data_IF_836318440686
#
_entry.id   IF_836318440686
#
_cell.length_a   1.000
_cell.length_b   1.000
_cell.length_c   1.000
_cell.angle_alpha   90.00
_cell.angle_beta   90.00
_cell.angle_gamma   90.00
#
_symmetry.space_group_name_H-M   'P 1'
#
loop_
_entity.id
_entity.type
_entity.pdbx_description
1 polymer ?
#
# COMPACT_ATOMS: atom_id res chain seq x y z
N UNK A 1 -5.91 13.61 -3.17
CA UNK A 1 -4.98 12.22 -2.99
C UNK A 1 -5.47 11.37 -4.54
N UNK A 2 -6.61 10.86 -4.55
CA UNK A 2 -6.92 9.33 -5.64
C UNK A 2 -6.56 10.06 -6.64
N UNK A 3 -6.99 11.10 -7.19
CA UNK A 3 -6.20 12.10 -8.61
C UNK A 3 -4.94 12.30 -8.68
N UNK A 4 -4.67 12.75 -7.43
CA UNK A 4 -3.17 12.81 -7.41
C UNK A 4 -2.35 11.55 -8.09
N UNK A 5 -2.13 10.51 -7.13
CA UNK A 5 -2.00 9.02 -7.08
C UNK A 5 -1.98 8.43 -8.66
N UNK A 6 -3.39 9.11 -9.14
CA UNK A 6 -3.60 8.58 -10.29
C UNK A 6 -2.45 9.27 -11.64
N UNK A 7 -2.45 10.44 -11.13
CA UNK A 7 -1.83 11.50 -12.57
C UNK A 7 0.15 11.19 -12.27
N UNK A 8 0.30 10.84 -11.22
CA UNK A 8 1.47 10.64 -10.79
C UNK A 8 1.83 9.29 -11.24
N UNK A 9 0.78 8.05 -11.52
CA UNK A 9 1.19 6.87 -12.19
C UNK A 9 1.14 6.78 -13.38
N UNK A 10 0.34 7.63 -13.79
CA UNK A 10 0.20 8.15 -15.29
C UNK A 10 1.31 8.90 -16.13
N UNK A 11 2.29 8.86 -15.11
CA UNK A 11 3.23 10.37 -15.98
C UNK A 11 4.47 9.03 -16.37
N UNK A 12 5.40 9.69 -17.17
CA UNK A 12 5.94 8.69 -18.50
C UNK A 12 7.38 7.79 -17.61
N UNK A 13 7.61 7.80 -16.21
CA UNK A 13 8.32 7.84 -14.93
C UNK A 13 7.88 7.43 -14.26
N UNK A 14 6.80 7.09 -13.70
CA UNK A 14 6.36 6.72 -12.33
C UNK A 14 7.38 5.85 -11.22
N UNK A 15 7.74 5.87 -10.50
CA UNK A 15 8.81 5.18 -9.28
C UNK A 15 8.01 3.78 -8.97
N UNK A 16 8.62 2.55 -8.77
CA UNK A 16 8.14 1.78 -8.42
C UNK A 16 7.98 1.61 -6.88
N UNK A 17 8.90 2.29 -6.25
CA UNK A 17 9.01 2.60 -4.71
C UNK A 17 8.20 3.32 -4.37
N UNK A 18 7.62 4.16 -5.18
CA UNK A 18 6.23 5.22 -5.14
C UNK A 18 4.65 4.27 -4.29
N UNK A 19 4.52 3.06 -4.68
CA UNK A 19 3.66 2.34 -4.86
C UNK A 19 2.96 1.90 -3.67
N UNK A 20 3.45 1.69 -2.41
CA UNK A 20 3.24 1.32 -1.19
C UNK A 20 2.80 2.58 -0.17
N UNK A 21 3.65 3.52 -0.46
CA UNK A 21 3.55 5.03 -0.11
C UNK A 21 2.20 5.95 -0.26
N UNK A 22 1.83 5.27 -1.93
CA UNK A 22 0.57 5.65 -2.42
C UNK A 22 -0.52 5.01 -1.97
N UNK A 23 -0.44 3.81 -1.67
CA UNK A 23 -1.62 2.40 -0.96
C UNK A 23 -1.90 2.86 0.13
N UNK A 24 -0.67 3.72 0.80
CA UNK A 24 -0.46 3.48 2.49
C UNK A 24 -1.33 5.20 2.46
N UNK A 25 -0.99 6.25 1.89
CA UNK A 25 -1.83 7.30 1.60
C UNK A 25 -3.23 7.48 1.66
N UNK A 26 -3.51 6.72 0.47
CA UNK A 26 -4.79 6.07 -0.01
C UNK A 26 -5.42 5.56 1.45
N UNK A 27 -4.87 4.20 1.88
CA UNK A 27 -5.72 3.87 3.13
C UNK A 27 -6.06 5.20 4.33
N UNK A 28 -4.90 5.43 4.23
CA UNK A 28 -5.16 6.64 5.70
C UNK A 28 -5.94 7.80 5.63
N UNK A 29 -6.19 8.28 4.38
CA UNK A 29 -6.77 9.67 4.15
C UNK A 29 -8.17 8.90 4.43
N UNK A 30 -8.74 7.47 4.10
CA UNK A 30 -9.94 6.91 3.94
C UNK A 30 -10.25 6.59 5.47
N UNK A 31 -9.72 6.24 6.47
CA UNK A 31 -9.79 5.55 7.34
C UNK A 31 -9.74 7.10 8.44
N UNK A 32 -8.88 8.31 8.34
CA UNK A 32 -9.11 9.90 9.00
C UNK A 32 -10.98 9.93 8.42
N UNK A 33 -11.00 9.96 7.13
CA UNK A 33 -12.64 10.53 6.52
C UNK A 33 -13.78 9.54 7.24
N UNK A 34 -13.41 8.63 7.74
CA UNK A 34 -14.35 7.61 8.42
C UNK A 34 -14.58 7.97 10.18
N UNK A 35 -13.76 8.67 10.71
CA UNK A 35 -13.50 9.01 11.83
C UNK A 35 -14.50 10.65 11.85
N UNK A 36 -14.50 11.27 10.99
CA UNK A 36 -14.79 12.35 11.04
C UNK A 36 -16.50 12.54 10.24
N UNK A 37 -16.61 11.57 10.38
CA UNK A 37 -18.36 11.63 9.64
C UNK A 37 -19.50 10.53 10.88
N UNK A 38 -20.64 11.08 10.71
CA UNK A 38 -22.01 11.24 11.32
C UNK A 38 -22.50 9.94 10.40
N UNK A 39 -23.15 8.99 10.35
CA UNK A 39 -23.67 8.36 10.19
C UNK A 39 -23.46 7.90 8.63
N UNK A 40 -22.62 7.04 7.71
CA UNK A 40 -22.25 7.09 6.40
C UNK A 40 -23.57 6.92 5.79
N UNK A 41 -23.90 6.68 4.66
CA UNK A 41 -25.38 5.80 4.19
C UNK A 41 -24.91 4.67 3.74
N UNK A 42 -25.79 3.66 3.93
CA UNK A 42 -25.55 2.35 3.12
C UNK A 42 -24.51 2.56 1.77
N UNK A 43 -24.73 3.23 0.60
CA UNK A 43 -23.94 2.98 -0.25
C UNK A 43 -22.22 3.40 -0.15
N UNK A 44 -22.47 4.70 0.99
CA UNK A 44 -20.92 4.62 0.86
C UNK A 44 -20.38 4.02 1.89
N UNK A 45 -20.57 3.26 2.76
CA UNK A 45 -20.33 1.83 3.52
C UNK A 45 -20.10 0.92 2.71
N UNK A 46 -20.66 0.80 1.60
CA UNK A 46 -20.31 -0.53 0.83
C UNK A 46 -19.51 -0.10 -0.22
N UNK A 47 -19.15 0.94 -0.88
CA UNK A 47 -17.94 1.62 -1.42
C UNK A 47 -17.14 1.73 -0.67
N UNK A 48 -17.00 2.15 0.50
CA UNK A 48 -15.73 1.62 1.46
C UNK A 48 -15.15 0.36 1.52
N UNK A 49 -16.05 -0.74 1.64
CA UNK A 49 -15.92 -1.95 2.07
C UNK A 49 -14.76 -2.72 0.35
N UNK A 50 -15.80 -2.28 -0.94
CA UNK A 50 -15.16 -2.68 -1.57
C UNK A 50 -13.80 -2.12 -2.06
N UNK A 51 -13.80 -0.88 -1.78
CA UNK A 51 -12.08 -0.01 -1.76
C UNK A 51 -11.52 -1.25 -0.85
N UNK A 52 -11.16 -1.38 0.44
CA UNK A 52 -10.61 -2.28 1.44
C UNK A 52 -10.69 -3.39 1.07
N UNK A 53 -11.31 -3.97 0.24
CA UNK A 53 -11.13 -5.35 -0.09
C UNK A 53 -10.21 -5.23 -1.39
N UNK A 54 -10.16 -4.10 -2.55
CA UNK A 54 -9.58 -3.77 -3.48
C UNK A 54 -7.92 -3.69 -2.71
N UNK A 55 -8.08 -2.70 -1.84
CA UNK A 55 -6.56 -2.30 -1.47
C UNK A 55 -6.22 -3.50 -0.86
N UNK A 56 -6.53 -4.19 -0.10
CA UNK A 56 -6.09 -5.88 0.20
C UNK A 56 -5.59 -6.35 -0.60
N UNK A 57 -6.22 -6.43 -2.01
CA UNK A 57 -5.65 -7.37 -3.00
C UNK A 57 -4.07 -6.67 -3.79
N UNK A 58 -4.37 -5.79 -3.51
CA UNK A 58 -3.11 -4.98 -4.07
C UNK A 58 -1.81 -4.94 -3.21
N UNK A 59 -2.14 -4.96 -1.82
CA UNK A 59 -1.36 -5.13 -0.92
C UNK A 59 -0.40 -6.58 -1.24
N UNK A 60 -1.66 -7.73 -0.69
CA UNK A 60 -0.97 -9.21 -1.33
C UNK A 60 -0.24 -9.51 -2.65
N UNK A 61 -0.54 -8.72 -3.66
CA UNK A 61 0.09 -8.85 -4.76
C UNK A 61 1.44 -8.04 -4.90
N UNK A 62 2.14 -7.00 -4.05
CA UNK A 62 2.83 -6.33 -4.01
C UNK A 62 4.11 -7.02 -2.64
N UNK A 63 3.15 -7.64 -2.23
CA UNK A 63 3.93 -8.57 -1.13
C UNK A 63 4.21 -9.85 -1.71
N UNK A 64 4.07 -10.55 -2.78
CA UNK A 64 4.06 -11.73 -3.28
C UNK A 64 5.44 -11.66 -4.78
N UNK A 65 5.54 -10.43 -5.13
CA UNK A 65 5.95 -9.93 -6.11
C UNK A 65 7.78 -9.46 -5.91
N UNK A 66 8.64 -10.44 -6.27
CA UNK A 66 9.90 -10.46 -6.32
C UNK A 66 10.79 -9.16 -6.64
N UNK A 67 9.98 -8.71 -7.25
CA UNK A 67 10.37 -6.84 -8.07
C UNK A 67 10.23 -5.66 -6.74
N UNK A 68 9.39 -5.89 -6.42
CA UNK A 68 8.73 -5.30 -4.99
C UNK A 68 9.22 -5.26 -4.05
N UNK A 69 9.45 -6.87 -3.02
CA UNK A 69 10.34 -7.01 -2.22
C UNK A 69 11.55 -6.46 -2.65
N UNK A 70 12.40 -6.90 -3.45
CA UNK A 70 14.21 -6.31 -3.79
C UNK A 70 14.09 -5.04 -3.84
N UNK A 71 12.86 -4.06 -4.37
CA UNK A 71 12.82 -2.37 -4.30
C UNK A 71 12.78 -2.11 -3.13
N UNK A 72 11.48 -2.91 -2.06
CA UNK A 72 11.67 -2.38 -0.53
C UNK A 72 12.91 -2.47 0.22
N UNK A 73 14.03 -3.68 -0.37
CA UNK A 73 15.15 -3.96 0.41
C UNK A 73 15.83 -3.06 0.15
N UNK A 74 16.48 -2.56 -0.67
CA UNK A 74 17.03 -1.86 -1.89
C UNK A 74 16.87 -0.15 -1.40
N UNK A 75 15.91 0.28 -0.76
CA UNK A 75 15.03 1.54 -0.76
C UNK A 75 16.22 2.01 0.80
N UNK A 76 17.22 3.19 0.74
CA UNK A 76 17.75 3.67 1.92
C UNK A 76 17.18 4.13 2.79
N UNK A 77 16.06 4.57 2.81
CA UNK A 77 15.06 4.73 3.87
C UNK A 77 14.05 4.19 4.36
N UNK A 78 13.59 2.94 3.67
CA UNK A 78 13.10 1.60 3.96
C UNK A 78 13.56 0.41 4.56
N UNK A 79 14.58 0.82 5.44
CA UNK A 79 15.11 -0.16 6.57
C UNK A 79 14.74 -1.73 6.99
N UNK A 80 15.29 -2.90 7.07
CA UNK A 80 14.79 -3.68 7.41
C UNK A 80 13.94 -3.65 8.61
N UNK A 81 13.35 -2.64 9.42
CA UNK A 81 11.98 -2.40 9.74
C UNK A 81 10.94 -2.54 9.75
N UNK A 82 10.81 -2.71 8.17
CA UNK A 82 9.70 -2.56 7.69
C UNK A 82 9.02 -3.81 7.98
N UNK A 83 10.29 -5.04 7.13
CA UNK A 83 9.91 -6.43 7.00
C UNK A 83 9.82 -7.29 8.28
N UNK A 84 10.53 -6.79 9.54
CA UNK A 84 10.20 -6.72 11.01
C UNK A 84 8.73 -6.20 11.36
N UNK A 85 8.29 -5.67 11.21
CA UNK A 85 6.79 -5.09 11.15
C UNK A 85 6.02 -5.86 10.83
N UNK A 86 5.86 -6.26 10.10
CA UNK A 86 4.82 -6.95 8.97
C UNK A 86 4.57 -8.71 9.36
N UNK A 87 5.98 -9.31 10.35
CA UNK A 87 6.01 -10.64 10.55
C UNK A 87 5.41 -11.43 9.41
N UNK A 88 6.43 -11.37 8.58
CA UNK A 88 6.86 -12.24 7.40
C UNK A 88 7.79 -13.35 7.39
N UNK A 89 7.23 -14.63 6.86
CA UNK A 89 8.24 -15.72 7.30
C UNK A 89 9.57 -15.67 6.98
N UNK A 90 10.23 -16.29 7.73
CA UNK A 90 11.70 -15.89 7.69
C UNK A 90 12.63 -16.39 6.93
N UNK A 91 12.18 -17.28 6.06
CA UNK A 91 12.73 -17.77 4.90
C UNK A 91 13.00 -16.72 3.78
N UNK A 92 12.28 -15.76 3.89
CA UNK A 92 12.51 -14.58 2.40
C UNK A 92 14.15 -13.83 3.15
N UNK A 93 14.37 -13.71 4.05
CA UNK A 93 15.72 -12.73 4.62
C UNK A 93 17.06 -13.82 4.37
N UNK A 94 16.90 -15.30 4.31
CA UNK A 94 18.31 -15.93 3.96
C UNK A 94 18.30 -15.97 2.79
N UNK A 95 17.50 -15.86 1.94
CA UNK A 95 17.27 -15.78 0.10
C UNK A 95 17.95 -14.34 -0.47
N UNK A 96 17.94 -13.18 0.71
CA UNK A 96 18.06 -11.83 0.34
C UNK A 96 19.70 -11.58 0.47
N UNK A 97 20.24 -11.87 1.28
CA UNK A 97 21.61 -12.05 2.24
C UNK A 97 23.12 -12.90 0.90
#
# INVERSE_FOLDING_TARGET
>A
ILKDVTTYFSSNSPDILAVIPAMDAIDKAFASGKADNHELCAPLHHALTIRKKTLNKYYALTDNSDIYCIAMVLHPSLKLSYFNHLNWPEGWIDDAM
#
